data_IF_267348624760
#
_entry.id   IF_267348624760
#
_cell.length_a   1.000
_cell.length_b   1.000
_cell.length_c   1.000
_cell.angle_alpha   90.00
_cell.angle_beta   90.00
_cell.angle_gamma   90.00
#
_symmetry.space_group_name_H-M   'P 1'
#
loop_
_entity.id
_entity.type
_entity.pdbx_description
1 polymer ?
#
# COMPACT_ATOMS: atom_id res chain seq x y z
N UNK A 1 10.91 -5.69 -12.40
CA UNK A 1 11.67 -7.19 -11.27
C UNK A 1 10.84 -6.59 -9.80
N UNK A 2 10.89 -6.05 -9.38
CA UNK A 2 10.55 -5.52 -8.18
C UNK A 2 9.14 -6.14 -7.92
N UNK A 3 7.78 -5.84 -8.51
CA UNK A 3 6.59 -6.60 -8.32
C UNK A 3 6.55 -7.68 -8.35
N UNK A 4 6.97 -8.84 -8.91
CA UNK A 4 7.39 -10.06 -8.82
C UNK A 4 7.90 -10.64 -7.33
N UNK A 5 8.77 -10.74 -7.02
CA UNK A 5 9.52 -10.30 -5.47
C UNK A 5 8.59 -10.08 -4.43
N UNK A 6 7.66 -8.91 -4.31
CA UNK A 6 6.46 -7.93 -3.54
C UNK A 6 5.70 -9.29 -3.42
N UNK A 7 5.27 -9.32 -4.28
CA UNK A 7 3.59 -11.17 -4.46
C UNK A 7 4.02 -12.02 -3.87
N UNK A 8 5.15 -12.48 -4.07
CA UNK A 8 6.01 -13.35 -3.62
C UNK A 8 6.32 -13.72 -2.03
N UNK A 9 6.50 -12.52 -1.47
CA UNK A 9 7.07 -11.92 0.04
C UNK A 9 5.13 -12.06 0.31
N UNK A 10 4.46 -11.18 0.37
CA UNK A 10 2.80 -10.98 0.52
C UNK A 10 2.06 -12.66 0.59
N UNK A 11 2.92 -13.44 -0.29
CA UNK A 11 2.16 -14.73 -0.48
C UNK A 11 2.97 -15.37 0.75
N UNK A 12 3.80 -15.41 1.14
CA UNK A 12 4.67 -16.26 1.99
C UNK A 12 4.28 -15.40 3.64
N UNK A 13 4.55 -14.13 3.48
CA UNK A 13 3.61 -14.11 4.90
C UNK A 13 2.31 -14.64 5.29
N UNK A 14 1.48 -14.72 4.36
CA UNK A 14 -0.07 -14.63 4.34
C UNK A 14 0.06 -16.16 4.85
N UNK A 15 0.98 -16.95 4.34
CA UNK A 15 1.36 -18.67 5.11
C UNK A 15 1.59 -18.56 6.44
N UNK A 16 2.32 -17.47 7.14
CA UNK A 16 2.61 -17.62 8.26
C UNK A 16 1.98 -16.53 9.35
N UNK A 17 1.20 -16.16 8.66
CA UNK A 17 0.52 -14.94 9.80
C UNK A 17 -0.59 -15.61 10.75
N UNK A 18 -0.84 -14.99 11.54
CA UNK A 18 -1.45 -15.37 12.34
C UNK A 18 -2.91 -15.88 12.14
N UNK A 19 -4.00 -16.62 12.95
CA UNK A 19 -5.22 -17.28 12.26
C UNK A 19 -4.77 -18.45 11.19
N UNK A 20 -3.28 -18.80 11.14
CA UNK A 20 -3.25 -20.02 10.11
C UNK A 20 -2.57 -21.12 10.87
N UNK A 21 -3.27 -22.25 11.09
CA UNK A 21 -2.65 -23.26 11.47
C UNK A 21 -0.82 -23.85 11.43
N UNK A 22 -0.62 -23.25 10.35
CA UNK A 22 1.42 -23.34 10.59
C UNK A 22 1.36 -22.22 11.09
N UNK A 23 1.10 -20.94 12.12
CA UNK A 23 1.41 -19.99 12.50
C UNK A 23 1.06 -20.65 14.02
N UNK A 24 0.25 -21.32 14.47
CA UNK A 24 -0.21 -21.82 15.57
C UNK A 24 0.90 -23.28 16.22
N UNK A 25 0.90 -23.68 15.43
CA UNK A 25 2.02 -24.53 15.51
C UNK A 25 3.73 -23.94 15.74
N UNK A 26 4.00 -23.16 15.36
CA UNK A 26 5.41 -22.56 15.19
C UNK A 26 4.67 -21.71 16.39
N UNK A 27 4.03 -20.86 16.90
CA UNK A 27 3.79 -19.97 18.06
C UNK A 27 3.82 -21.67 19.12
N UNK A 28 3.15 -22.21 19.15
CA UNK A 28 3.68 -23.46 20.41
C UNK A 28 4.92 -24.00 20.39
N UNK A 29 5.48 -24.16 19.07
CA UNK A 29 7.10 -24.48 19.00
C UNK A 29 8.19 -23.35 19.89
N UNK A 30 7.50 -22.22 19.66
CA UNK A 30 8.16 -21.32 20.14
C UNK A 30 8.42 -20.95 21.62
N UNK A 31 6.64 -21.22 22.03
CA UNK A 31 6.78 -21.43 23.72
C UNK A 31 7.27 -22.27 24.39
N UNK A 32 7.48 -23.33 23.93
CA UNK A 32 8.13 -24.48 24.36
C UNK A 32 10.17 -23.98 24.07
N UNK A 33 10.05 -22.85 24.01
CA UNK A 33 11.54 -22.67 23.39
C UNK A 33 12.36 -23.94 23.22
N UNK A 34 11.49 -24.02 21.68
CA UNK A 34 12.34 -25.44 21.21
C UNK A 34 12.84 -24.61 19.28
N UNK A 35 13.76 -25.23 18.87
CA UNK A 35 14.17 -24.49 17.51
C UNK A 35 13.64 -25.60 16.56
N UNK A 36 13.27 -25.33 15.42
CA UNK A 36 12.82 -26.24 14.15
C UNK A 36 13.25 -25.53 13.00
N UNK A 37 13.30 -26.21 12.13
CA UNK A 37 13.31 -25.68 10.58
C UNK A 37 12.49 -26.60 9.52
N UNK A 38 11.38 -25.78 8.97
CA UNK A 38 10.52 -26.79 8.02
C UNK A 38 10.68 -25.89 6.81
N UNK A 39 10.29 -26.81 5.78
CA UNK A 39 10.24 -26.70 3.69
C UNK A 39 8.87 -26.64 3.88
N UNK A 40 8.34 -26.05 3.21
CA UNK A 40 6.71 -25.57 2.29
C UNK A 40 7.12 -25.56 0.88
N UNK A 41 7.27 -26.89 0.52
CA UNK A 41 7.22 -27.50 -0.46
C UNK A 41 8.09 -29.21 -0.37
N UNK A 42 7.06 -30.01 -1.27
CA UNK A 42 7.38 -31.38 -1.12
C UNK A 42 7.89 -31.86 -2.76
N UNK A 43 8.14 -31.07 -3.59
CA UNK A 43 8.31 -31.33 -4.67
C UNK A 43 10.05 -31.60 -5.36
N UNK A 44 10.01 -32.53 -6.45
CA UNK A 44 11.41 -32.97 -6.46
C UNK A 44 12.96 -31.99 -6.44
N UNK A 45 12.73 -30.47 -6.73
CA UNK A 45 13.68 -30.08 -6.75
C UNK A 45 14.22 -30.47 -5.02
N UNK A 46 13.07 -30.10 -3.41
CA UNK A 46 13.08 -30.27 -2.45
C UNK A 46 13.78 -31.50 -1.87
N UNK A 47 13.20 -32.82 -2.43
CA UNK A 47 13.35 -33.98 -2.09
C UNK A 47 14.75 -34.67 -2.59
N UNK A 48 15.00 -33.73 -3.39
CA UNK A 48 16.32 -33.76 -3.88
C UNK A 48 17.93 -33.59 -2.77
N UNK A 49 17.58 -32.27 -2.03
CA UNK A 49 18.43 -32.06 -1.27
C UNK A 49 18.10 -33.10 0.13
N UNK A 50 17.39 -33.63 0.40
CA UNK A 50 16.82 -34.71 1.74
C UNK A 50 17.86 -35.95 1.85
N UNK A 51 18.44 -35.63 3.03
CA UNK A 51 18.94 -36.75 3.45
C UNK A 51 18.41 -37.45 4.52
N UNK A 52 18.14 -39.16 4.56
CA UNK A 52 17.18 -39.55 6.09
C UNK A 52 16.07 -39.02 6.23
N UNK A 53 15.93 -39.41 7.64
CA UNK A 53 14.36 -38.83 8.03
C UNK A 53 13.27 -39.75 7.91
N UNK A 54 11.96 -39.56 8.14
CA UNK A 54 11.15 -40.66 8.14
C UNK A 54 9.84 -39.86 7.13
N UNK A 55 9.50 -40.50 6.63
CA UNK A 55 8.10 -40.68 5.52
C UNK A 55 6.93 -40.76 6.39
N UNK A 56 6.46 -39.19 6.30
CA UNK A 56 5.39 -39.15 7.65
C UNK A 56 3.82 -39.76 7.17
N UNK A 57 3.64 -38.51 5.66
CA UNK A 57 2.54 -38.57 4.67
C UNK A 57 1.16 -38.04 5.55
N UNK A 58 1.06 -37.27 6.23
CA UNK A 58 0.04 -37.25 7.20
C UNK A 58 -0.36 -36.40 7.00
N UNK A 59 -1.88 -36.45 7.48
CA UNK A 59 -2.68 -34.53 7.11
C UNK A 59 -1.74 -33.54 8.04
N UNK A 60 -1.69 -32.42 8.37
CA UNK A 60 -1.11 -31.42 8.53
C UNK A 60 -2.46 -30.76 10.13
N UNK A 61 -1.64 -30.77 11.14
CA UNK A 61 -2.58 -30.07 12.01
C UNK A 61 -1.00 -29.47 12.85
N UNK A 62 -1.47 -28.28 13.92
CA UNK A 62 -0.59 -27.67 14.53
C UNK A 62 0.28 -28.30 15.84
N UNK A 63 -0.70 -28.93 16.15
CA UNK A 63 -0.45 -30.23 17.46
C UNK A 63 0.88 -31.21 16.68
N UNK A 64 0.66 -31.93 15.62
CA UNK A 64 1.44 -32.64 15.07
C UNK A 64 2.89 -31.83 14.48
N UNK A 65 2.83 -31.24 13.99
CA UNK A 65 3.83 -30.04 13.97
C UNK A 65 4.55 -29.98 15.08
N UNK A 66 4.02 -29.45 16.05
CA UNK A 66 4.60 -29.38 17.68
C UNK A 66 5.81 -30.88 18.05
N UNK A 67 4.52 -32.07 17.75
CA UNK A 67 5.41 -33.19 18.36
C UNK A 67 6.28 -33.59 17.40
N UNK A 68 6.70 -33.53 16.01
CA UNK A 68 7.41 -33.41 14.96
C UNK A 68 8.90 -32.54 15.27
N UNK A 69 8.30 -31.46 15.51
CA UNK A 69 9.96 -30.50 15.89
C UNK A 69 10.59 -30.96 17.18
N UNK A 70 10.27 -32.17 18.11
CA UNK A 70 11.05 -32.44 19.32
C UNK A 70 11.82 -33.21 18.53
N UNK A 71 12.09 -33.98 17.28
CA UNK A 71 13.53 -34.27 16.67
C UNK A 71 14.13 -33.18 16.04
N UNK A 72 15.40 -33.23 16.13
CA UNK A 72 16.28 -32.84 15.53
C UNK A 72 16.04 -32.56 14.00
N UNK A 73 16.39 -32.33 12.57
CA UNK A 73 16.29 -32.15 11.38
C UNK A 73 15.17 -31.26 10.73
N UNK A 74 15.05 -31.32 9.61
CA UNK A 74 13.69 -30.49 9.19
C UNK A 74 12.46 -31.27 9.01
N UNK A 75 11.44 -30.77 8.80
CA UNK A 75 10.09 -30.87 8.72
C UNK A 75 9.95 -30.26 7.26
N UNK A 76 9.81 -31.45 6.32
CA UNK A 76 9.21 -31.16 5.10
C UNK A 76 7.48 -31.42 5.10
N UNK A 77 6.88 -29.62 4.65
CA UNK A 77 5.37 -30.04 4.21
C UNK A 77 5.02 -29.83 2.77
N UNK A 78 3.78 -30.02 2.60
CA UNK A 78 3.41 -30.34 1.26
C UNK A 78 3.08 -28.74 0.90
N UNK A 79 3.46 -28.42 -0.46
CA UNK A 79 2.91 -26.91 -1.12
C UNK A 79 1.87 -26.29 -0.83
N UNK A 80 0.66 -26.88 -0.39
CA UNK A 80 -0.51 -26.75 -0.13
C UNK A 80 -0.61 -26.84 1.25
N UNK A 81 0.62 -27.00 2.05
CA UNK A 81 0.17 -26.95 3.56
C UNK A 81 -0.22 -28.00 4.27
N UNK A 82 -1.46 -28.82 3.60
CA UNK A 82 -2.16 -29.90 4.06
C UNK A 82 -1.65 -30.62 4.85
N UNK A 83 -0.74 -31.61 4.16
CA UNK A 83 -0.06 -32.16 4.56
C UNK A 83 1.87 -32.31 4.72
N UNK A 84 1.48 -33.13 6.17
CA UNK A 84 3.62 -33.63 6.67
C UNK A 84 4.26 -34.56 6.02
N UNK A 85 5.09 -34.12 5.17
CA UNK A 85 5.71 -35.14 4.01
C UNK A 85 6.43 -35.91 4.66
N UNK A 86 7.83 -35.38 5.45
CA UNK A 86 8.83 -35.89 6.21
C UNK A 86 8.69 -35.48 7.11
N UNK A 87 9.85 -35.96 8.26
CA UNK A 87 9.97 -35.25 9.42
C UNK A 87 11.54 -35.78 9.80
N UNK A 88 12.27 -35.17 10.89
CA UNK A 88 13.84 -35.43 11.09
C UNK A 88 14.89 -35.83 10.24
N UNK A 89 14.12 -34.99 9.06
CA UNK A 89 15.04 -35.05 7.08
C UNK A 89 16.34 -34.20 7.58
N UNK A 90 17.68 -34.49 7.07
CA UNK A 90 19.04 -33.38 7.23
C UNK A 90 18.95 -32.95 5.91
N UNK A 91 18.94 -31.34 5.58
CA UNK A 91 19.23 -30.76 4.81
C UNK A 91 20.48 -30.54 3.75
N UNK A 92 20.87 -31.22 2.79
CA UNK A 92 22.10 -30.81 1.99
C UNK A 92 22.05 -29.79 0.96
N UNK A 93 21.67 -28.81 1.34
CA UNK A 93 21.95 -27.53 0.46
C UNK A 93 23.79 -27.51 -0.37
N UNK A 94 23.66 -26.94 -1.26
CA UNK A 94 24.63 -26.36 -2.41
C UNK A 94 25.90 -25.53 -0.88
N UNK A 95 26.88 -25.93 -0.33
CA UNK A 95 27.73 -25.43 0.31
C UNK A 95 28.32 -24.35 -0.41
N UNK A 96 28.51 -24.00 -1.88
CA UNK A 96 29.29 -23.39 -2.29
C UNK A 96 28.26 -21.60 -1.91
N UNK A 97 26.82 -21.67 -1.81
CA UNK A 97 25.73 -20.80 -1.47
C UNK A 97 26.08 -19.87 -0.32
N UNK A 98 26.28 -18.74 -0.54
CA UNK A 98 27.24 -17.65 0.89
C UNK A 98 25.78 -17.80 1.53
N UNK A 99 26.03 -17.40 3.01
CA UNK A 99 24.90 -17.15 3.85
C UNK A 99 25.59 -16.29 4.94
N UNK A 100 25.39 -15.32 5.52
CA UNK A 100 25.12 -14.38 6.59
C UNK A 100 24.83 -14.63 8.05
N UNK A 101 24.02 -15.87 7.77
CA UNK A 101 23.49 -16.75 8.84
C UNK A 101 24.81 -17.73 9.88
N UNK A 102 24.52 -17.20 11.12
CA UNK A 102 25.34 -18.02 12.18
C UNK A 102 25.21 -18.95 12.83
N UNK A 103 23.58 -19.42 13.11
CA UNK A 103 23.41 -20.72 13.51
C UNK A 103 23.12 -21.47 12.34
N UNK A 104 22.97 -23.08 12.61
CA UNK A 104 23.37 -23.82 11.15
C UNK A 104 22.02 -24.30 11.17
N UNK A 105 20.78 -24.26 11.74
CA UNK A 105 19.49 -24.37 11.22
C UNK A 105 19.68 -22.83 10.40
N UNK A 106 19.40 -21.88 10.34
CA UNK A 106 19.29 -20.18 9.74
C UNK A 106 20.38 -20.68 8.33
N UNK A 107 21.58 -21.55 8.92
CA UNK A 107 22.31 -21.49 7.52
C UNK A 107 21.75 -22.20 6.70
N UNK A 108 21.30 -23.40 7.12
CA UNK A 108 20.35 -24.32 6.37
C UNK A 108 19.34 -23.49 5.84
N UNK A 109 18.54 -23.31 6.58
CA UNK A 109 17.19 -22.53 5.86
C UNK A 109 17.55 -21.26 4.52
N UNK A 110 18.39 -20.36 4.75
CA UNK A 110 18.99 -19.96 3.65
C UNK A 110 19.28 -19.93 2.60
N UNK A 111 20.16 -20.93 2.74
CA UNK A 111 21.04 -21.91 1.62
C UNK A 111 19.95 -22.61 0.40
N UNK A 112 18.78 -23.47 1.53
CA UNK A 112 17.91 -24.14 0.96
C UNK A 112 17.04 -23.05 0.02
N UNK A 113 16.29 -21.92 1.04
CA UNK A 113 15.80 -20.57 0.20
C UNK A 113 16.37 -20.20 -1.36
N UNK A 114 17.42 -20.17 -1.49
CA UNK A 114 18.16 -19.24 -2.13
C UNK A 114 18.49 -20.48 -3.46
N UNK A 115 18.99 -21.90 -3.05
CA UNK A 115 18.72 -22.98 -3.82
C UNK A 115 17.48 -23.56 -4.73
N UNK A 116 16.20 -23.73 -3.95
CA UNK A 116 15.48 -24.16 -4.43
C UNK A 116 14.06 -23.36 -4.22
N UNK A 117 13.00 -22.72 -5.55
CA UNK A 117 12.13 -22.06 -4.87
C UNK A 117 10.63 -22.16 -4.05
N UNK A 118 11.00 -22.44 -2.63
CA UNK A 118 10.13 -22.64 -1.87
C UNK A 118 10.50 -21.75 -0.62
N UNK A 119 9.38 -21.85 0.19
CA UNK A 119 9.28 -20.84 1.55
C UNK A 119 10.25 -21.94 2.55
N UNK A 120 11.09 -21.35 3.16
CA UNK A 120 11.68 -21.92 4.40
C UNK A 120 11.37 -21.20 6.21
N UNK A 121 11.18 -21.61 6.75
CA UNK A 121 11.06 -21.45 8.05
C UNK A 121 11.53 -22.00 8.88
N UNK A 122 12.50 -21.20 9.35
CA UNK A 122 13.87 -21.17 10.94
C UNK A 122 12.56 -20.71 12.48
N UNK A 123 12.62 -21.21 13.30
CA UNK A 123 13.03 -21.14 14.68
C UNK A 123 13.94 -21.17 15.46
N UNK A 124 14.34 -19.75 16.05
CA UNK A 124 15.38 -20.53 16.70
C UNK A 124 14.87 -20.59 18.41
N UNK A 125 15.84 -21.27 19.03
CA UNK A 125 15.30 -21.62 20.51
C UNK A 125 15.66 -20.51 21.65
N UNK A 126 16.94 -20.26 20.97
CA UNK A 126 18.12 -19.07 22.09
C UNK A 126 17.66 -17.49 21.78
N UNK A 127 17.30 -17.48 20.74
CA UNK A 127 16.48 -16.14 20.39
C UNK A 127 14.89 -15.54 20.47
N UNK A 128 14.70 -16.97 20.26
CA UNK A 128 12.64 -17.23 20.63
C UNK A 128 12.39 -16.19 19.21
N UNK A 129 12.93 -16.43 18.41
CA UNK A 129 12.23 -15.67 16.96
C UNK A 129 11.96 -16.87 15.84
N UNK A 130 10.94 -16.29 14.90
CA UNK A 130 10.59 -17.33 13.73
C UNK A 130 11.47 -16.13 12.47
N UNK A 131 11.88 -16.99 11.67
CA UNK A 131 12.35 -16.37 10.51
C UNK A 131 12.05 -17.20 9.45
N UNK A 132 11.48 -16.22 8.45
CA UNK A 132 10.89 -16.86 7.04
C UNK A 132 11.96 -16.57 6.09
N UNK A 133 12.52 -17.54 5.24
CA UNK A 133 13.57 -16.90 3.88
C UNK A 133 12.47 -17.56 2.78
N UNK A 134 12.67 -16.82 1.87
CA UNK A 134 12.52 -17.21 0.34
C UNK A 134 13.36 -16.61 -0.74
N UNK A 135 14.25 -17.46 -1.48
CA UNK A 135 15.07 -16.82 -2.58
C UNK A 135 15.69 -15.85 -1.69
N UNK A 136 15.92 -14.71 -2.12
CA UNK A 136 16.86 -13.41 -1.29
C UNK A 136 16.46 -12.95 -0.01
N UNK A 137 15.11 -13.23 0.00
CA UNK A 137 14.10 -12.40 1.07
C UNK A 137 14.47 -13.39 2.21
N UNK A 138 14.70 -12.33 3.38
CA UNK A 138 14.77 -12.83 4.73
C UNK A 138 14.10 -11.87 5.62
N UNK A 139 12.64 -12.47 6.07
CA UNK A 139 11.80 -11.52 7.00
C UNK A 139 11.63 -12.05 8.84
N UNK A 140 12.46 -11.44 9.76
CA UNK A 140 11.96 -12.16 10.87
C UNK A 140 10.59 -11.68 11.34
N UNK A 141 9.93 -12.27 11.81
CA UNK A 141 8.09 -12.44 12.15
C UNK A 141 8.39 -11.66 13.81
N UNK A 142 7.87 -10.52 13.98
CA UNK A 142 7.49 -10.05 15.18
C UNK A 142 6.75 -10.72 16.11
N UNK A 143 6.83 -10.24 17.43
CA UNK A 143 5.53 -10.93 18.20
C UNK A 143 4.51 -9.80 18.02
N UNK A 144 3.20 -10.65 17.77
CA UNK A 144 1.84 -9.94 17.56
C UNK A 144 1.67 -8.80 17.90
N UNK A 145 1.70 -8.89 19.42
CA UNK A 145 1.76 -7.64 20.39
C UNK A 145 2.25 -6.53 19.89
N UNK A 146 3.15 -6.83 19.54
CA UNK A 146 4.27 -5.48 19.05
C UNK A 146 3.58 -4.84 17.75
N UNK A 147 3.31 -5.66 16.71
CA UNK A 147 2.78 -5.31 15.65
C UNK A 147 1.54 -4.63 15.63
N UNK A 148 0.40 -5.15 16.56
CA UNK A 148 -0.32 -4.59 16.86
C UNK A 148 -0.65 -3.17 17.12
N UNK A 149 0.84 -2.96 18.17
CA UNK A 149 0.78 -1.81 18.84
C UNK A 149 1.35 -0.87 18.16
N UNK A 150 2.02 -1.30 17.26
CA UNK A 150 2.43 -0.61 16.42
C UNK A 150 1.61 0.27 14.84
N UNK A 151 0.42 -0.42 14.66
CA UNK A 151 -0.63 -0.61 13.79
C UNK A 151 -1.55 0.37 14.76
N UNK A 152 -1.66 0.02 15.43
CA UNK A 152 -2.71 1.08 16.38
C UNK A 152 -2.49 2.34 15.85
N UNK A 153 -0.91 2.63 16.84
CA UNK A 153 0.06 3.62 16.69
C UNK A 153 -0.09 4.24 15.55
N UNK A 154 -0.27 3.72 14.24
CA UNK A 154 0.44 4.27 12.94
C UNK A 154 -1.25 4.44 12.54
N UNK A 155 -2.36 4.21 12.95
CA UNK A 155 -3.59 4.33 12.29
C UNK A 155 -3.87 5.50 13.59
N UNK A 156 -3.73 5.17 14.62
CA UNK A 156 -3.97 6.76 15.19
C UNK A 156 -3.05 8.10 14.77
N UNK A 157 -2.30 8.05 13.79
CA UNK A 157 -1.40 9.12 12.96
C UNK A 157 -2.03 9.19 11.71
N UNK A 158 -2.60 8.15 10.84
CA UNK A 158 -3.13 8.12 9.94
C UNK A 158 -4.43 9.26 10.26
N UNK A 159 -5.18 8.91 11.43
CA UNK A 159 -6.41 10.08 11.42
C UNK A 159 -6.32 11.46 11.50
N UNK A 160 -5.48 12.08 12.39
CA UNK A 160 -4.76 12.88 12.66
C UNK A 160 -3.92 13.90 11.15
N UNK A 161 -3.49 13.15 10.30
CA UNK A 161 -3.27 13.48 9.17
C UNK A 161 -4.35 13.64 8.09
N UNK A 162 -4.98 12.45 7.94
CA UNK A 162 -6.39 12.42 6.87
C UNK A 162 -7.40 13.97 7.76
N UNK A 163 -7.49 14.48 8.76
CA UNK A 163 -8.20 15.14 9.17
C UNK A 163 -7.55 16.52 8.83
N UNK A 164 -6.24 16.27 9.02
CA UNK A 164 -5.36 17.87 8.26
C UNK A 164 -5.48 17.84 7.10
N UNK A 165 -5.19 17.05 6.13
CA UNK A 165 -5.81 16.60 4.95
C UNK A 165 -6.84 17.18 4.39
N UNK A 166 -8.02 16.92 4.83
CA UNK A 166 -9.73 17.08 4.69
C UNK A 166 -9.11 19.05 5.15
N UNK A 167 -8.67 19.40 6.03
CA UNK A 167 -9.04 20.81 6.27
C UNK A 167 -8.26 21.69 5.12
N UNK A 168 -6.95 20.93 4.55
CA UNK A 168 -6.25 21.96 3.60
C UNK A 168 -7.35 21.39 2.34
N UNK A 169 -7.73 20.65 2.07
CA UNK A 169 -8.40 20.26 1.09
C UNK A 169 -9.84 21.50 0.76
N UNK A 170 -10.74 21.47 1.65
CA UNK A 170 -11.49 22.15 2.45
C UNK A 170 -11.36 23.67 1.85
N UNK A 171 -10.08 24.22 2.40
CA UNK A 171 -9.78 25.46 1.81
C UNK A 171 -9.28 25.61 0.70
N UNK A 172 -8.30 24.78 -0.06
CA UNK A 172 -8.35 24.73 -1.26
C UNK A 172 -9.56 24.71 -2.31
N UNK A 173 -11.00 24.14 -2.16
CA UNK A 173 -12.20 24.17 -2.18
C UNK A 173 -12.51 25.98 -2.54
N UNK A 174 -11.76 26.54 -0.96
CA UNK A 174 -13.09 27.76 -1.07
C UNK A 174 -12.02 28.89 -2.01
N UNK A 175 -10.78 28.39 -1.43
CA UNK A 175 -9.43 29.02 -2.75
C UNK A 175 -10.21 28.95 -4.75
N UNK A 176 -10.92 27.77 -4.53
CA UNK A 176 -11.12 27.44 -6.58
C UNK A 176 -11.90 28.45 -6.51
N UNK A 177 -13.13 28.40 -5.51
CA UNK A 177 -14.66 29.13 -5.75
C UNK A 177 -13.65 30.74 -5.57
N UNK A 178 -13.16 31.09 -4.93
CA UNK A 178 -12.66 32.66 -4.31
C UNK A 178 -11.54 33.06 -6.06
N UNK A 179 -11.45 32.12 -6.84
CA UNK A 179 -10.43 32.06 -8.08
C UNK A 179 -9.17 32.54 -8.24
N UNK A 180 -8.40 32.33 -6.24
CA UNK A 180 -7.48 32.78 -5.80
C UNK A 180 -6.60 31.55 -5.39
N UNK A 181 -6.93 30.50 -5.79
CA UNK A 181 -6.16 29.23 -5.35
C UNK A 181 -4.47 29.63 -5.78
N UNK A 182 -3.77 29.11 -5.43
CA UNK A 182 -2.58 29.60 -5.94
C UNK A 182 -1.36 27.67 -6.00
N UNK A 183 -0.47 27.46 -6.72
CA UNK A 183 0.30 26.47 -7.01
C UNK A 183 1.02 25.90 -5.74
N UNK A 184 0.98 26.50 -4.60
CA UNK A 184 1.70 26.49 -2.93
C UNK A 184 0.33 25.27 -2.32
N UNK A 185 -1.00 26.00 -2.93
CA UNK A 185 -1.82 25.42 -2.06
C UNK A 185 -2.26 23.72 -2.51
N UNK A 186 -1.97 23.76 -4.29
CA UNK A 186 -2.25 22.33 -4.75
C UNK A 186 -0.75 21.26 -4.27
N UNK A 187 0.41 21.81 -4.14
CA UNK A 187 1.61 21.31 -3.66
C UNK A 187 0.97 20.99 -2.31
N UNK A 188 0.64 21.45 -1.57
CA UNK A 188 0.40 21.28 0.29
C UNK A 188 -0.73 20.24 0.31
N UNK A 189 -1.43 19.69 -0.71
CA UNK A 189 -2.50 19.22 -0.64
C UNK A 189 -1.85 17.78 -1.32
N UNK A 190 -1.17 17.53 -2.16
CA UNK A 190 -0.18 16.89 -2.63
C UNK A 190 1.04 16.29 -1.77
N UNK A 191 1.49 16.56 -0.60
CA UNK A 191 2.07 17.20 0.30
C UNK A 191 1.61 15.82 1.47
N UNK A 192 0.33 16.80 1.81
CA UNK A 192 -0.16 16.07 2.76
C UNK A 192 -1.23 14.47 2.61
N UNK A 193 -1.35 14.73 1.06
CA UNK A 193 -2.37 13.27 0.28
C UNK A 193 -0.85 12.11 0.71
N UNK A 194 0.00 12.44 0.06
CA UNK A 194 1.21 11.56 0.06
C UNK A 194 1.39 11.12 1.29
N UNK A 195 1.55 12.02 1.99
CA UNK A 195 1.85 11.30 4.14
C UNK A 195 0.59 10.38 4.14
N UNK A 196 -0.36 10.79 3.79
CA UNK A 196 -1.18 9.93 4.15
C UNK A 196 -1.83 8.47 3.37
N UNK A 197 -1.18 8.61 2.11
CA UNK A 197 -1.15 7.20 1.39
C UNK A 197 -0.19 6.63 2.05
N UNK A 198 1.50 7.11 2.48
CA UNK A 198 2.01 6.37 3.12
C UNK A 198 2.35 5.74 4.44
N UNK A 199 1.37 6.40 5.21
CA UNK A 199 1.24 5.76 6.46
C UNK A 199 0.11 5.10 6.35
N UNK A 200 -1.38 5.18 5.57
CA UNK A 200 -1.80 3.66 5.02
C UNK A 200 -1.16 2.29 4.51
N UNK A 201 0.45 2.91 3.71
CA UNK A 201 0.71 1.53 3.32
C UNK A 201 1.46 0.58 4.13
N UNK A 202 1.84 1.37 5.26
CA UNK A 202 2.59 0.99 6.52
C UNK A 202 1.81 0.01 7.44
N UNK A 203 0.51 0.74 7.29
CA UNK A 203 -0.97 -0.35 8.30
C UNK A 203 -0.87 -1.21 7.48
N UNK A 204 -0.90 -1.38 6.18
CA UNK A 204 -1.05 -2.83 5.52
C UNK A 204 -0.35 -3.56 5.15
N UNK A 205 1.40 -3.27 5.08
CA UNK A 205 1.94 -4.04 6.02
C UNK A 205 1.99 -5.00 7.02
N UNK A 206 1.12 -3.78 8.01
CA UNK A 206 1.23 -4.60 9.57
C UNK A 206 -0.36 -5.22 10.20
N UNK A 207 -1.35 -5.02 8.67
CA UNK A 207 -2.17 -6.10 8.86
C UNK A 207 -2.10 -7.42 8.18
N UNK A 208 -0.94 -7.67 6.90
CA UNK A 208 -0.29 -8.40 6.21
C UNK A 208 0.01 -9.44 7.51
N UNK A 209 0.68 -9.15 8.22
CA UNK A 209 1.59 -9.85 9.05
C UNK A 209 0.57 -9.98 10.81
N UNK A 210 -0.43 -9.43 10.81
CA UNK A 210 -1.22 -9.77 11.64
C UNK A 210 -2.42 -10.82 11.57
N UNK A 211 -2.46 -10.86 10.63
CA UNK A 211 -3.41 -12.07 9.46
C UNK A 211 -4.74 -11.71 10.19
N UNK A 212 -5.49 -12.82 10.53
CA UNK A 212 -6.77 -13.25 11.15
C UNK A 212 -7.15 -12.01 12.27
N UNK A 213 -5.93 -11.69 12.59
CA UNK A 213 -6.05 -10.67 14.73
C UNK A 213 -6.06 -9.09 13.91
N UNK A 214 -5.90 -8.73 12.92
CA UNK A 214 -5.62 -7.01 12.59
C UNK A 214 -6.97 -7.23 11.73
N UNK A 215 -7.99 -7.71 11.99
CA UNK A 215 -9.24 -7.00 11.00
C UNK A 215 -10.31 -6.49 11.33
N UNK A 216 -9.92 -6.04 13.03
CA UNK A 216 -10.70 -4.89 13.52
C UNK A 216 -9.64 -3.32 12.81
N UNK A 217 -8.69 -3.75 12.55
CA UNK A 217 -7.80 -2.60 12.39
C UNK A 217 -8.08 -2.18 10.57
N UNK A 218 -8.68 -3.20 9.92
CA UNK A 218 -8.08 -3.42 8.38
C UNK A 218 -9.75 -2.48 8.54
N UNK A 219 -10.90 -3.19 9.21
CA UNK A 219 -12.21 -2.15 8.98
C UNK A 219 -12.47 -0.63 9.36
N UNK A 220 -11.13 -0.55 10.35
CA UNK A 220 -10.63 1.10 10.78
C UNK A 220 -9.82 1.40 9.49
N UNK A 221 -9.20 1.24 9.34
CA UNK A 221 -8.33 1.65 8.43
C UNK A 221 -9.38 1.96 6.83
N UNK A 222 -9.74 1.12 6.48
CA UNK A 222 -11.25 1.04 5.30
C UNK A 222 -11.82 2.34 5.48
N UNK A 223 -12.18 2.50 6.73
CA UNK A 223 -13.30 3.51 7.00
C UNK A 223 -12.67 5.24 6.93
N UNK A 224 -10.62 4.87 7.41
CA UNK A 224 -10.47 6.12 7.17
C UNK A 224 -9.85 6.88 5.87
N UNK A 225 -9.82 5.75 5.42
CA UNK A 225 -9.00 5.63 3.55
C UNK A 225 -10.06 5.81 2.97
N UNK A 226 -11.52 5.78 2.99
CA UNK A 226 -13.00 5.85 2.53
C UNK A 226 -12.58 7.13 1.36
N UNK A 227 -12.76 7.00 0.21
CA UNK A 227 -12.77 7.90 -0.95
C UNK A 227 -11.02 9.00 -1.03
N UNK A 228 -10.69 8.63 -0.19
CA UNK A 228 -9.13 9.00 0.02
C UNK A 228 -8.54 9.19 -1.88
N UNK A 229 -8.39 7.85 -2.40
CA UNK A 229 -7.81 8.12 -3.42
C UNK A 229 -8.37 8.79 -4.67
N UNK A 230 -9.94 8.86 -4.58
CA UNK A 230 -10.94 9.73 -5.61
C UNK A 230 -10.59 10.91 -5.45
N UNK A 231 -10.65 11.83 -4.34
CA UNK A 231 -10.50 13.07 -4.03
C UNK A 231 -8.71 13.62 -4.45
N UNK A 232 -7.79 12.14 -4.03
CA UNK A 232 -6.28 13.07 -4.04
C UNK A 232 -6.28 13.00 -5.72
N UNK A 233 -6.24 11.93 -6.82
CA UNK A 233 -6.23 12.20 -7.76
C UNK A 233 -7.50 13.12 -8.65
N UNK A 234 -8.29 13.40 -8.40
CA UNK A 234 -8.97 14.68 -8.64
C UNK A 234 -8.55 15.48 -8.54
N UNK A 235 -7.75 16.25 -7.73
CA UNK A 235 -6.40 17.46 -7.49
C UNK A 235 -5.78 17.38 -8.35
N UNK A 236 -5.00 16.42 -8.91
CA UNK A 236 -4.34 16.23 -9.87
C UNK A 236 -4.78 16.51 -11.11
N UNK A 237 -6.04 15.97 -11.22
CA UNK A 237 -6.52 15.89 -12.91
C UNK A 237 -6.70 17.50 -13.01
N UNK A 238 -7.50 18.41 -11.80
CA UNK A 238 -7.99 19.98 -12.07
C UNK A 238 -7.06 20.47 -12.13
N UNK A 239 -6.00 20.57 -11.48
CA UNK A 239 -5.38 21.53 -11.30
C UNK A 239 -3.74 21.35 -11.85
N UNK A 240 -3.59 20.13 -12.61
CA UNK A 240 -2.21 19.73 -13.01
C UNK A 240 -2.06 19.47 -14.61
N UNK A 241 -3.50 20.10 -15.27
CA UNK A 241 -3.86 19.81 -16.56
C UNK A 241 -3.92 18.08 -16.65
N UNK A 242 -3.77 17.30 -16.03
CA UNK A 242 -3.33 15.81 -16.40
C UNK A 242 -5.20 15.41 -16.74
N UNK A 243 -5.12 14.77 -17.77
CA UNK A 243 -6.44 14.28 -18.62
C UNK A 243 -6.95 13.00 -18.45
N UNK A 244 -5.59 12.33 -18.28
CA UNK A 244 -5.84 10.48 -18.08
C UNK A 244 -5.47 10.06 -16.54
N UNK A 245 -6.15 9.41 -16.78
CA UNK A 245 -5.71 8.36 -15.18
C UNK A 245 -4.35 7.94 -14.66
N UNK A 246 -3.96 7.66 -15.89
CA UNK A 246 -2.39 7.10 -15.96
C UNK A 246 -1.33 7.94 -15.53
N UNK A 247 -1.51 9.19 -16.38
CA UNK A 247 -0.86 10.08 -16.16
C UNK A 247 -0.52 10.79 -14.51
N UNK A 248 -1.84 10.59 -13.93
CA UNK A 248 -1.78 11.03 -12.73
C UNK A 248 -1.34 9.72 -11.49
N UNK A 249 -1.28 8.72 -12.17
CA UNK A 249 -0.63 7.22 -11.52
C UNK A 249 0.73 7.98 -11.25
N UNK A 250 1.27 7.86 -12.82
CA UNK A 250 2.73 8.47 -12.85
C UNK A 250 3.33 9.43 -11.96
N UNK A 251 2.47 10.97 -11.91
CA UNK A 251 2.77 11.82 -10.65
C UNK A 251 2.65 11.56 -9.29
N UNK A 252 1.81 10.02 -9.09
CA UNK A 252 1.50 9.57 -7.73
C UNK A 252 2.79 8.60 -7.74
N UNK A 253 3.27 7.58 -8.70
CA UNK A 253 4.76 7.38 -8.92
C UNK A 253 5.70 8.18 -8.17
N UNK A 254 5.71 8.89 -8.76
CA UNK A 254 7.01 10.00 -8.54
C UNK A 254 6.67 10.69 -7.26
N UNK A 255 5.86 11.14 -6.44
CA UNK A 255 5.24 11.56 -5.59
C UNK A 255 6.07 10.39 -4.29
N UNK A 256 5.71 9.09 -4.40
CA UNK A 256 5.74 7.44 -3.57
C UNK A 256 7.50 7.43 -3.53
N UNK A 257 7.73 7.96 -4.65
CA UNK A 257 10.10 7.71 -4.80
C UNK A 257 10.23 8.47 -4.03
N UNK A 258 9.96 9.89 -3.77
CA UNK A 258 10.34 10.87 -3.29
C UNK A 258 10.67 10.89 -1.37
N UNK A 259 12.07 11.07 -1.41
CA UNK A 259 12.84 11.45 0.33
C UNK A 259 11.45 12.02 1.29
N UNK A 260 11.44 11.06 2.46
CA UNK A 260 10.66 11.88 3.28
C UNK A 260 11.16 13.39 3.44
N UNK A 261 12.49 13.83 3.64
CA UNK A 261 13.11 14.99 4.19
C UNK A 261 12.83 15.69 2.80
N UNK A 262 12.78 15.71 1.83
CA UNK A 262 11.70 16.71 0.54
C UNK A 262 10.99 16.24 0.61
N UNK A 263 10.12 15.50 0.99
CA UNK A 263 8.22 15.81 0.98
C UNK A 263 7.95 16.75 1.76
N UNK A 264 8.82 16.42 3.17
CA UNK A 264 8.29 17.83 3.67
C UNK A 264 9.06 19.17 3.86
N UNK A 265 9.79 19.68 2.81
CA UNK A 265 10.48 20.60 1.92
C UNK A 265 9.41 21.03 0.80
N UNK A 266 8.74 21.48 1.08
CA UNK A 266 7.66 22.13 0.25
C UNK A 266 7.82 23.10 -0.99
N UNK A 267 8.96 23.61 -0.97
CA UNK A 267 9.63 24.20 -1.91
C UNK A 267 10.46 22.91 -3.07
N UNK A 268 11.31 22.15 -2.50
CA UNK A 268 11.59 21.16 -2.83
C UNK A 268 10.41 20.03 -3.44
N UNK A 269 9.36 19.82 -3.09
CA UNK A 269 8.57 19.00 -3.51
C UNK A 269 7.79 20.03 -4.63
N UNK A 270 7.73 21.18 -4.46
CA UNK A 270 7.18 22.21 -5.92
C UNK A 270 8.06 21.92 -6.99
N UNK A 271 9.20 21.65 -6.81
CA UNK A 271 10.26 22.09 -7.85
C UNK A 271 9.92 20.52 -8.89
N UNK A 272 9.76 19.78 -7.68
CA UNK A 272 9.36 18.13 -8.26
C UNK A 272 8.74 17.88 -8.91
N UNK A 273 7.51 18.10 -8.52
CA UNK A 273 5.60 18.58 -8.99
C UNK A 273 5.76 19.23 -10.71
N UNK A 274 6.65 20.20 -10.43
CA UNK A 274 7.02 20.91 -11.70
C UNK A 274 7.09 20.59 -12.74
N UNK A 275 7.71 19.35 -12.12
CA UNK A 275 9.00 18.92 -13.80
C UNK A 275 8.22 17.94 -14.10
N UNK A 276 7.03 17.30 -13.70
CA UNK A 276 6.20 16.38 -13.58
C UNK A 276 4.94 16.93 -13.95
N UNK A 277 4.48 17.45 -13.62
CA UNK A 277 3.39 18.58 -14.24
C UNK A 277 2.88 18.50 -15.47
N UNK A 278 2.30 18.77 -16.00
CA UNK A 278 1.97 18.45 -17.66
C UNK A 278 0.93 20.29 -18.05
N UNK A 279 1.42 21.09 -17.23
CA UNK A 279 1.35 22.46 -16.93
C UNK A 279 2.44 23.57 -17.49
N UNK A 280 2.29 23.78 -18.83
CA UNK A 280 3.56 24.12 -19.69
C UNK A 280 3.95 25.52 -18.78
N UNK A 281 3.17 26.19 -18.36
CA UNK A 281 3.24 27.43 -17.89
C UNK A 281 3.80 28.01 -16.79
N UNK A 282 3.52 26.86 -15.88
CA UNK A 282 4.58 26.79 -14.45
C UNK A 282 6.20 26.30 -15.05
N UNK A 283 6.34 25.66 -15.88
CA UNK A 283 8.09 25.35 -16.19
C UNK A 283 8.98 26.77 -16.70
N UNK A 284 8.00 27.79 -17.16
CA UNK A 284 8.39 28.96 -17.90
C UNK A 284 8.58 30.05 -16.58
N UNK A 285 8.33 29.51 -15.16
CA UNK A 285 8.21 30.38 -13.89
C UNK A 285 9.26 30.33 -13.27
N UNK A 286 10.20 31.45 -12.86
CA UNK A 286 11.24 31.66 -11.74
C UNK A 286 11.01 31.07 -10.32
N UNK A 287 12.18 30.44 -9.67
CA UNK A 287 11.78 30.10 -8.14
C UNK A 287 11.80 31.84 -7.30
N UNK A 288 11.39 32.02 -6.25
CA UNK A 288 10.06 31.57 -5.57
C UNK A 288 8.60 32.08 -6.22
N UNK A 289 8.95 32.45 -7.55
CA UNK A 289 7.52 33.31 -8.07
C UNK A 289 6.30 31.71 -8.26
N UNK A 290 6.76 31.16 -8.96
CA UNK A 290 5.97 29.93 -9.07
C UNK A 290 4.82 29.13 -7.80
N UNK A 291 5.30 29.17 -6.93
CA UNK A 291 4.25 28.58 -5.89
C UNK A 291 3.38 30.06 -5.31
N UNK A 292 3.27 30.90 -5.85
CA UNK A 292 2.75 32.15 -5.62
C UNK A 292 1.71 32.23 -7.08
N UNK A 293 2.12 31.37 -7.95
CA UNK A 293 1.12 31.42 -9.25
C UNK A 293 -0.28 30.85 -9.08
N UNK A 294 -1.11 31.91 -9.58
CA UNK A 294 -2.67 31.62 -9.44
C UNK A 294 -2.80 30.47 -10.63
N UNK A 295 -3.70 29.07 -9.42
CA UNK A 295 -3.76 27.95 -10.53
C UNK A 295 -5.35 28.42 -11.25
N UNK A 296 -5.83 27.77 -11.94
CA UNK A 296 -7.30 27.77 -12.90
C UNK A 296 -7.19 26.10 -12.85
N UNK A 297 -8.21 26.40 -11.74
CA UNK A 297 -8.79 24.34 -11.97
C UNK A 297 -10.10 23.98 -12.87
N UNK A 298 -10.10 22.73 -13.27
CA UNK A 298 -11.20 22.45 -13.79
C UNK A 298 -12.48 22.43 -13.22
N UNK A 299 -12.45 22.00 -11.93
CA UNK A 299 -13.74 22.33 -11.36
C UNK A 299 -14.15 21.32 -11.37
N UNK A 300 -13.97 19.86 -11.51
CA UNK A 300 -14.46 18.09 -11.71
C UNK A 300 -14.95 17.72 -10.71
N UNK A 301 -14.06 18.23 -9.33
CA UNK A 301 -14.24 18.03 -7.89
C UNK A 301 -15.54 18.81 -7.36
N UNK A 302 -15.51 20.34 -7.78
CA UNK A 302 -16.79 20.76 -7.33
C UNK A 302 -17.99 20.37 -7.85
N UNK A 303 -18.06 20.04 -9.23
CA UNK A 303 -19.33 19.32 -9.99
C UNK A 303 -19.38 18.21 -9.49
N UNK A 304 -18.68 17.43 -9.47
CA UNK A 304 -19.01 15.67 -8.30
C UNK A 304 -19.47 16.01 -6.98
N UNK A 305 -19.06 16.91 -6.16
CA UNK A 305 -19.35 16.96 -4.81
C UNK A 305 -21.30 17.30 -5.01
N UNK A 306 -21.36 18.26 -6.17
CA UNK A 306 -22.98 18.79 -6.09
C UNK A 306 -24.09 17.49 -5.70
N UNK A 307 -24.48 17.47 -4.83
CA UNK A 307 -25.46 16.21 -4.04
C UNK A 307 -26.58 16.08 -5.17
N UNK A 308 -27.50 16.78 -5.68
CA UNK A 308 -28.25 16.82 -6.74
C UNK A 308 -28.63 16.09 -8.08
N UNK A 309 -27.25 16.42 -8.37
CA UNK A 309 -27.13 16.40 -9.86
C UNK A 309 -26.31 15.13 -10.18
N UNK A 310 -27.33 14.18 -11.27
CA UNK A 310 -27.08 12.68 -11.71
C UNK A 310 -25.71 12.84 -12.35
N UNK A 311 -24.99 11.95 -12.17
CA UNK A 311 -23.80 11.75 -12.46
C UNK A 311 -23.58 11.90 -14.23
N UNK A 312 -24.61 11.05 -14.81
CA UNK A 312 -24.42 11.70 -16.61
C UNK A 312 -24.65 12.74 -17.15
N UNK A 313 -25.35 14.10 -16.60
CA UNK A 313 -25.34 15.24 -16.68
C UNK A 313 -23.75 16.55 -15.81
N UNK A 314 -23.14 15.72 -14.81
CA UNK A 314 -21.82 15.93 -14.43
C UNK A 314 -21.29 15.57 -15.59
N UNK A 315 -20.95 14.58 -15.91
CA UNK A 315 -20.00 14.29 -17.34
C UNK A 315 -20.71 14.75 -18.41
N UNK A 316 -21.48 15.03 -18.70
CA UNK A 316 -22.27 15.98 -19.67
C UNK A 316 -21.78 17.23 -20.08
N UNK A 317 -21.70 18.28 -18.97
CA UNK A 317 -21.37 19.39 -18.71
C UNK A 317 -19.63 19.67 -18.46
N UNK A 318 -18.65 18.77 -17.97
CA UNK A 318 -17.61 18.35 -17.76
C UNK A 318 -17.13 18.75 -19.33
N UNK A 319 -18.09 18.24 -20.37
CA UNK A 319 -17.64 17.65 -21.40
C UNK A 319 -18.13 18.68 -22.86
N UNK A 320 -19.08 19.10 -22.49
CA UNK A 320 -19.84 20.73 -22.86
C UNK A 320 -18.78 22.11 -22.63
N UNK A 321 -18.77 21.88 -21.58
CA UNK A 321 -18.11 23.32 -20.85
C UNK A 321 -16.62 23.53 -20.73
N UNK A 322 -15.56 22.25 -20.39
CA UNK A 322 -14.49 21.77 -20.24
C UNK A 322 -14.31 22.06 -18.90
N UNK A 323 -14.72 22.34 -18.24
CA UNK A 323 -14.24 23.05 -16.46
C UNK A 323 -15.01 24.17 -16.14
N UNK A 324 -14.77 24.16 -14.73
CA UNK A 324 -15.94 25.08 -13.64
C UNK A 324 -16.19 26.40 -14.15
N UNK A 325 -15.31 26.77 -14.88
CA UNK A 325 -15.32 28.82 -15.21
C UNK A 325 -16.18 28.81 -16.29
N UNK A 326 -16.61 28.16 -16.96
CA UNK A 326 -17.71 28.43 -17.84
C UNK A 326 -18.85 28.02 -17.45
N UNK A 327 -19.15 27.16 -16.44
CA UNK A 327 -20.50 26.80 -15.86
C UNK A 327 -20.69 28.00 -14.95
N UNK A 328 -19.88 28.56 -14.16
CA UNK A 328 -20.05 29.93 -13.21
C UNK A 328 -19.86 31.69 -14.10
N UNK A 329 -19.49 31.38 -15.06
CA UNK A 329 -19.50 32.64 -15.81
C UNK A 329 -19.78 32.46 -17.37
N UNK A 330 -20.76 32.19 -17.85
CA UNK A 330 -20.80 32.03 -18.92
C UNK A 330 -20.58 33.68 -19.88
N UNK A 331 -19.85 33.10 -21.44
CA UNK A 331 -19.05 34.19 -21.54
C UNK A 331 -20.56 34.58 -22.74
N UNK A 332 -20.14 36.14 -22.90
CA UNK A 332 -21.56 36.98 -23.61
C UNK A 332 -21.90 36.17 -24.96
N UNK A 333 -21.12 35.93 -25.40
CA UNK A 333 -20.20 35.15 -27.07
C UNK A 333 -21.32 33.45 -26.89
N UNK A 334 -22.04 32.94 -25.72
CA UNK A 334 -22.08 31.76 -25.76
C UNK A 334 -23.77 31.79 -26.27
N UNK A 335 -23.93 30.55 -27.40
CA UNK A 335 -25.33 31.19 -27.90
C UNK A 335 -26.47 30.63 -26.99
N UNK A 336 -27.44 31.71 -27.36
CA UNK A 336 -28.52 31.17 -26.15
C UNK A 336 -29.58 30.01 -26.59
N UNK A 337 -28.85 29.39 -27.31
CA UNK A 337 -29.67 27.88 -27.46
C UNK A 337 -28.67 26.63 -26.85
N UNK A 338 -28.93 27.09 -25.97
CA UNK A 338 -28.24 25.77 -24.39
C UNK A 338 -29.84 25.13 -24.27
N UNK A 339 -30.10 23.86 -24.43
CA UNK A 339 -30.69 23.00 -23.88
C UNK A 339 -31.89 23.80 -22.52
N UNK A 340 -33.03 23.59 -22.80
CA UNK A 340 -33.44 24.17 -21.51
C UNK A 340 -33.27 23.39 -19.82
N UNK A 341 -32.35 22.06 -20.27
CA UNK A 341 -32.07 20.94 -19.40
C UNK A 341 -30.77 21.25 -18.65
N UNK A 342 -29.67 21.84 -19.39
CA UNK A 342 -28.52 22.45 -19.45
C UNK A 342 -28.55 23.49 -18.56
N UNK A 343 -29.55 24.58 -18.71
CA UNK A 343 -29.68 25.86 -17.69
C UNK A 343 -30.55 25.33 -16.20
N UNK A 344 -30.98 24.34 -16.36
CA UNK A 344 -31.41 23.89 -14.93
C UNK A 344 -30.75 23.50 -14.19
N UNK A 345 -29.83 22.43 -14.45
CA UNK A 345 -28.78 21.69 -13.79
C UNK A 345 -27.24 22.74 -13.77
N UNK A 346 -26.82 23.54 -14.92
CA UNK A 346 -26.31 24.71 -14.84
C UNK A 346 -26.32 25.57 -13.30
N UNK A 347 -27.69 25.70 -12.98
CA UNK A 347 -28.33 26.95 -12.16
C UNK A 347 -28.21 25.79 -10.47
N UNK A 348 -28.84 24.46 -10.60
CA UNK A 348 -28.20 23.57 -9.34
C UNK A 348 -26.96 23.19 -8.85
N UNK A 349 -25.84 23.12 -9.80
CA UNK A 349 -24.39 23.47 -9.48
C UNK A 349 -23.95 24.80 -9.38
N UNK A 350 -24.42 25.94 -9.90
CA UNK A 350 -24.02 27.01 -9.22
C UNK A 350 -24.76 27.47 -7.70
N UNK A 351 -25.75 27.26 -7.43
CA UNK A 351 -26.61 26.96 -6.17
C UNK A 351 -25.49 26.14 -5.10
N UNK A 352 -25.33 25.14 -5.36
CA UNK A 352 -24.68 23.82 -5.00
C UNK A 352 -23.50 24.34 -3.95
N UNK A 353 -22.97 25.06 -5.83
CA UNK A 353 -21.05 25.54 -4.86
C UNK A 353 -21.63 25.89 -3.87
N UNK A 354 -22.26 27.63 -4.31
CA UNK A 354 -22.23 28.67 -2.84
C UNK A 354 -22.93 28.68 -1.83
N UNK A 355 -23.39 26.95 -1.49
CA UNK A 355 -23.94 26.77 -0.65
C UNK A 355 -22.82 26.15 0.41
N UNK A 356 -21.99 25.25 -0.16
CA UNK A 356 -21.08 23.98 0.44
C UNK A 356 -19.72 25.30 1.11
#
# INVERSE_FOLDING_TARGET
>A
METKSSLQLVDTLRRVAPGTGLREGLDRILQARMGALLVIGDGPDVLSICSGGFLIDSEFSPQRLFELAKMDGAIILSGDRMRIARANVHLVPDSSISTSETGTRHRSAERVAKSVPVTVVAVSEELSVITVYRDTFKHQLKPTHTIFNRANQALATLERYKERLDGVLANLDNLEVAKSARFKDVVTVLQRGELVRRISEEIAWYLLELGSDGRLLALQLDEVYLGFETNYLSVIQDFLEITTRDEAAELVSYLAEVPMAELLDLDRLAEGVKKHSCCPWISRLDSPSYLEATMESRGSRQVNSTPQVPQYVKDALKETFGGLRPILEPSEDEPEESDPLDARWTRAIKDGIYRS
#
